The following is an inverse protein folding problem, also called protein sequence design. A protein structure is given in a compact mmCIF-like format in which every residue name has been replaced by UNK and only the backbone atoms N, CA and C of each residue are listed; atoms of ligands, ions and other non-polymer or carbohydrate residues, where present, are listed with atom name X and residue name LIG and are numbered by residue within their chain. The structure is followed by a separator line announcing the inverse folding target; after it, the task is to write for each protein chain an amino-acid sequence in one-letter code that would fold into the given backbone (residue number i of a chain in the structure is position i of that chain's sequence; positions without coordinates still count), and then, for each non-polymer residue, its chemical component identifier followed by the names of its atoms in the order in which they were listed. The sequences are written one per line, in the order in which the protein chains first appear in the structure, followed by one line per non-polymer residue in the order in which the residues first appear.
data_IF_839862178851
#
_entry.id   IF_839862178851
#
_cell.length_a   1.000
_cell.length_b   1.000
_cell.length_c   1.000
_cell.angle_alpha   90.00
_cell.angle_beta   90.00
_cell.angle_gamma   90.00
#
_symmetry.space_group_name_H-M   'P 1'
#
loop_
_entity.id
_entity.type
_entity.pdbx_description
1 polymer ?
#
# COMPACT_ATOMS: atom_id res chain seq x y z
N UNK A 1 -13.98 14.83 -5.82
CA UNK A 1 -12.13 15.44 -5.76
C UNK A 1 -11.81 15.68 -4.61
N UNK A 2 -10.88 15.13 -3.93
CA UNK A 2 -9.92 15.48 -2.56
C UNK A 2 -9.30 16.81 -3.00
N UNK A 3 -9.12 18.31 -2.70
CA UNK A 3 -8.41 19.59 -3.12
C UNK A 3 -6.96 18.59 -2.47
N UNK A 4 -5.59 18.60 -3.07
CA UNK A 4 -4.25 18.16 -2.79
C UNK A 4 -3.95 19.28 -1.28
N UNK A 5 -3.15 18.36 -0.55
CA UNK A 5 -2.56 18.71 0.79
C UNK A 5 -2.28 19.79 1.01
N UNK A 6 -1.35 20.59 -0.22
CA UNK A 6 -0.83 21.61 0.13
C UNK A 6 -2.22 22.72 -0.21
N UNK A 7 -3.43 22.55 -0.43
CA UNK A 7 -4.66 23.55 -0.10
C UNK A 7 -5.11 23.22 1.28
N UNK A 8 -5.50 21.98 1.55
CA UNK A 8 -6.20 21.91 2.69
C UNK A 8 -5.53 22.42 3.89
N UNK A 9 -3.77 21.89 4.02
CA UNK A 9 -3.15 22.22 5.33
C UNK A 9 -2.92 23.68 5.35
N UNK A 10 -3.08 24.38 6.29
CA UNK A 10 -3.01 25.75 6.67
C UNK A 10 -1.56 26.51 6.55
N UNK A 11 -0.77 25.70 7.28
CA UNK A 11 0.77 25.93 7.34
C UNK A 11 1.35 25.80 5.62
N UNK A 12 0.78 24.23 4.61
CA UNK A 12 1.53 24.27 3.63
C UNK A 12 0.97 25.79 2.71
N UNK A 13 -0.42 25.99 3.00
CA UNK A 13 -1.35 26.85 2.20
C UNK A 13 -0.11 28.26 2.44
N UNK A 14 -0.13 28.29 3.58
CA UNK A 14 0.73 29.45 3.76
C UNK A 14 2.13 29.77 3.15
N UNK A 15 2.60 28.73 2.81
CA UNK A 15 4.02 28.55 2.59
C UNK A 15 4.10 28.83 1.31
N UNK A 16 2.62 28.16 0.53
CA UNK A 16 2.39 28.74 -0.99
C UNK A 16 1.56 30.10 -1.05
N UNK A 17 1.27 30.65 -0.38
CA UNK A 17 0.68 32.03 -0.43
C UNK A 17 1.55 32.78 -0.27
N UNK A 18 2.61 32.77 0.45
CA UNK A 18 3.72 33.42 0.75
C UNK A 18 5.05 33.19 -0.29
N UNK A 19 4.82 32.65 -1.91
CA UNK A 19 5.67 32.42 -2.90
C UNK A 19 6.38 31.31 -3.32
N UNK A 20 6.60 30.36 -2.24
CA UNK A 20 7.54 28.96 -2.27
C UNK A 20 7.36 28.57 -2.90
N UNK A 21 8.46 28.10 -3.93
CA UNK A 21 7.91 26.65 -4.46
C UNK A 21 7.92 25.44 -3.93
N UNK A 22 6.69 24.99 -3.77
CA UNK A 22 6.08 23.93 -3.22
C UNK A 22 5.68 22.54 -4.36
N UNK A 23 6.49 21.30 -4.27
CA UNK A 23 5.74 20.34 -4.50
C UNK A 23 5.99 19.32 -3.61
N UNK A 24 4.90 18.37 -3.98
CA UNK A 24 4.40 17.37 -3.40
C UNK A 24 4.41 15.94 -3.64
N UNK A 25 4.88 14.89 -3.39
CA UNK A 25 5.24 13.67 -3.56
C UNK A 25 5.31 12.36 -3.01
N UNK A 26 4.19 11.71 -3.07
CA UNK A 26 4.05 10.87 -2.25
C UNK A 26 4.07 11.01 -0.60
N UNK A 27 3.56 12.31 -0.23
CA UNK A 27 3.87 13.13 1.09
C UNK A 27 5.41 13.25 1.61
N UNK A 28 6.51 13.33 0.30
CA UNK A 28 7.45 13.97 0.36
C UNK A 28 7.29 15.35 -0.11
N UNK A 29 7.78 16.56 1.24
CA UNK A 29 7.42 17.55 0.87
C UNK A 29 8.93 18.41 0.12
N UNK A 30 8.90 18.82 -1.18
CA UNK A 30 10.33 19.95 -1.97
C UNK A 30 9.66 20.98 -2.03
N UNK A 31 11.27 21.65 -1.25
CA UNK A 31 10.61 23.39 -1.62
C UNK A 31 11.65 23.57 -2.24
N UNK A 32 11.43 24.06 -3.70
CA UNK A 32 12.61 24.17 -4.35
C UNK A 32 13.25 25.46 -4.24
N UNK A 33 14.17 26.27 -5.18
CA UNK A 33 14.97 27.50 -5.30
C UNK A 33 15.49 28.04 -4.22
N UNK A 34 15.35 27.06 -3.35
CA UNK A 34 16.59 27.52 -2.02
C UNK A 34 17.70 28.30 -2.24
N UNK A 35 17.66 29.31 -1.96
CA UNK A 35 18.98 29.88 -2.21
C UNK A 35 20.14 29.60 -0.93
N UNK A 36 21.27 29.49 -1.66
CA UNK A 36 22.49 28.94 -0.59
C UNK A 36 24.22 29.45 -1.21
N UNK A 37 24.51 29.63 -0.73
CA UNK A 37 25.84 29.83 -0.81
C UNK A 37 27.28 29.10 -0.71
N UNK A 38 28.21 28.41 -2.02
CA UNK A 38 28.47 27.65 -2.67
C UNK A 38 30.15 27.76 -1.79
N UNK A 39 30.47 26.84 -1.95
CA UNK A 39 32.27 26.64 -1.28
C UNK A 39 32.84 27.68 -2.09
N UNK A 40 32.81 27.96 -3.48
CA UNK A 40 33.59 29.29 -4.08
C UNK A 40 33.37 31.14 -3.58
N UNK A 41 32.02 30.77 -3.47
CA UNK A 41 31.35 32.13 -2.71
C UNK A 41 30.03 32.37 -3.50
N UNK A 42 30.13 31.58 -4.81
CA UNK A 42 29.36 31.81 -5.73
C UNK A 42 27.77 31.23 -5.16
N UNK A 43 26.16 31.85 -5.62
CA UNK A 43 25.32 31.49 -5.49
C UNK A 43 24.77 30.33 -6.14
N UNK A 44 24.44 29.19 -5.40
CA UNK A 44 23.47 28.41 -6.36
C UNK A 44 21.67 28.16 -5.62
N UNK A 45 21.08 27.61 -6.30
CA UNK A 45 20.08 26.81 -5.94
C UNK A 45 19.95 25.49 -5.27
N UNK A 46 19.33 25.04 -4.52
CA UNK A 46 18.59 23.76 -3.91
C UNK A 46 17.66 23.51 -3.91
N UNK A 47 17.26 22.06 -3.36
CA UNK A 47 15.87 21.90 -2.99
C UNK A 47 15.84 21.39 -1.78
N UNK A 48 15.45 22.03 -0.51
CA UNK A 48 15.19 21.57 0.77
C UNK A 48 13.78 20.13 0.75
N UNK A 49 14.35 18.83 1.29
CA UNK A 49 13.45 17.93 1.07
C UNK A 49 12.92 17.08 2.32
N UNK A 50 12.02 17.16 2.66
CA UNK A 50 11.00 16.40 4.30
C UNK A 50 9.80 15.50 4.02
N UNK A 51 10.09 14.06 5.05
CA UNK A 51 8.65 13.56 4.80
C UNK A 51 8.04 14.31 5.35
N UNK A 52 6.56 14.12 5.23
CA UNK A 52 5.32 14.71 6.11
C UNK A 52 5.26 13.63 7.07
N UNK A 53 4.41 14.16 8.43
CA UNK A 53 3.98 12.73 9.41
C UNK A 53 2.24 13.76 9.35
N UNK A 54 1.19 13.07 9.03
CA UNK A 54 -0.32 13.80 8.81
C UNK A 54 -0.36 13.29 10.74
N UNK A 55 -1.15 13.87 10.68
CA UNK A 55 -2.58 14.43 11.77
C UNK A 55 -3.85 13.54 11.96
N UNK A 56 -4.74 12.91 12.68
CA UNK A 56 -5.54 12.48 12.72
C UNK A 56 -6.70 13.24 11.96
N UNK A 57 -6.98 14.36 11.58
CA UNK A 57 -7.65 14.91 10.33
C UNK A 57 -6.99 15.25 9.31
N UNK A 58 -5.83 14.20 8.28
CA UNK A 58 -4.67 14.16 7.39
C UNK A 58 -4.29 15.33 7.26
N UNK A 59 -4.08 16.16 8.28
CA UNK A 59 -3.14 17.35 7.71
C UNK A 59 -1.60 17.50 8.55
N UNK A 60 -1.07 18.01 7.89
CA UNK A 60 0.66 18.02 8.94
C UNK A 60 1.16 18.10 10.35
N UNK A 61 1.87 17.14 10.98
CA UNK A 61 1.43 17.20 12.48
C UNK A 61 1.91 18.35 12.98
N UNK A 62 1.28 18.48 14.23
CA UNK A 62 1.43 20.07 15.11
C UNK A 62 1.72 19.41 16.44
N UNK A 63 2.92 19.33 16.81
CA UNK A 63 4.14 20.09 16.73
C UNK A 63 4.67 19.05 15.60
N UNK A 64 5.74 19.41 15.19
CA UNK A 64 6.28 18.56 13.67
C UNK A 64 7.25 17.29 14.65
N UNK A 65 7.05 15.87 14.50
CA UNK A 65 7.89 14.76 14.83
C UNK A 65 9.28 14.63 14.67
N UNK A 66 9.82 14.91 13.37
CA UNK A 66 10.72 15.46 13.02
C UNK A 66 11.81 17.03 12.60
N UNK A 67 12.60 17.10 12.89
CA UNK A 67 13.21 18.46 12.66
C UNK A 67 14.38 18.12 11.45
N UNK A 68 14.70 17.21 11.05
CA UNK A 68 16.11 17.01 10.06
C UNK A 68 15.00 17.28 8.68
N UNK A 69 16.22 17.98 7.81
CA UNK A 69 16.04 18.25 6.30
C UNK A 69 17.05 17.61 5.25
N UNK A 70 16.81 17.11 4.31
CA UNK A 70 17.66 16.68 3.23
C UNK A 70 17.67 18.13 2.24
N UNK A 71 18.61 17.97 1.71
CA UNK A 71 19.09 18.72 0.82
C UNK A 71 19.53 18.40 -0.40
N UNK A 72 19.49 18.86 -1.80
CA UNK A 72 19.87 18.66 -3.64
C UNK A 72 21.28 19.42 -4.03
N UNK A 73 21.23 20.32 -3.13
CA UNK A 73 22.34 21.27 -3.76
C UNK A 73 23.60 20.82 -3.09
N UNK A 74 24.91 21.72 -3.58
CA UNK A 74 25.99 21.59 -3.53
C UNK A 74 25.90 21.63 -2.15
N UNK A 75 27.31 21.64 -1.21
CA UNK A 75 27.85 21.72 0.19
C UNK A 75 27.58 23.26 0.82
N UNK A 76 26.27 23.32 1.17
CA UNK A 76 26.09 25.21 1.79
C UNK A 76 27.06 25.61 2.60
N UNK A 77 27.95 27.00 2.27
CA UNK A 77 28.23 27.21 2.96
C UNK A 77 27.86 28.54 4.03
N UNK A 78 28.77 29.05 4.51
CA UNK A 78 28.46 30.61 5.01
C UNK A 78 29.17 31.79 3.70
N UNK A 79 28.85 33.13 4.20
CA UNK A 79 29.04 34.01 2.95
C UNK A 79 30.67 34.30 3.09
N UNK A 80 31.56 33.26 4.03
CA UNK A 80 32.99 33.03 3.58
C UNK A 80 33.54 31.99 2.78
N UNK A 81 32.95 30.99 2.27
CA UNK A 81 32.60 30.11 1.76
C UNK A 81 32.92 28.73 2.79
N UNK A 82 32.83 29.32 3.99
CA UNK A 82 33.31 27.69 5.22
C UNK A 82 31.84 27.24 5.03
N UNK A 83 32.07 26.08 5.30
CA UNK A 83 30.62 24.97 5.52
C UNK A 83 30.04 25.04 6.15
N UNK A 84 28.80 24.64 6.07
CA UNK A 84 27.20 24.79 7.62
C UNK A 84 27.60 24.27 8.39
N UNK A 85 28.51 23.61 9.14
CA UNK A 85 28.94 22.26 9.97
C UNK A 85 27.98 22.38 10.86
N UNK A 86 27.71 23.53 11.35
CA UNK A 86 26.44 23.79 12.63
C UNK A 86 25.15 23.55 11.91
N UNK A 87 24.75 23.01 10.85
CA UNK A 87 23.32 21.92 10.21
C UNK A 87 23.46 21.61 9.56
N UNK A 88 24.91 21.07 8.99
CA UNK A 88 25.44 19.72 8.45
C UNK A 88 25.48 18.52 9.26
N UNK A 89 24.79 17.81 9.25
CA UNK A 89 24.65 16.08 9.85
C UNK A 89 25.78 15.60 9.26
N UNK A 90 25.04 15.14 8.07
CA UNK A 90 26.11 14.90 6.80
C UNK A 90 26.22 14.71 5.83
N UNK A 91 26.81 14.44 4.65
CA UNK A 91 26.79 14.75 3.39
C UNK A 91 26.71 13.21 2.60
N UNK A 92 26.18 12.17 3.08
CA UNK A 92 26.21 11.28 2.13
C UNK A 92 25.16 11.18 1.08
N UNK A 93 25.44 10.86 -0.02
CA UNK A 93 24.43 10.54 -1.44
C UNK A 93 23.43 9.71 -0.70
N UNK A 94 21.96 9.80 -0.61
CA UNK A 94 21.04 9.25 -0.44
C UNK A 94 19.56 9.39 -1.59
N UNK A 95 18.51 8.81 -1.53
CA UNK A 95 17.39 8.89 -2.10
C UNK A 95 15.99 9.02 -0.83
N UNK A 96 15.42 9.74 -1.28
CA UNK A 96 14.38 10.08 -0.48
C UNK A 96 12.85 10.07 -1.55
N UNK A 97 12.03 9.04 -0.59
CA UNK A 97 10.89 9.20 -1.41
C UNK A 97 11.17 7.69 -2.50
N UNK A 98 11.07 8.34 -3.96
CA UNK A 98 10.94 7.45 -5.39
C UNK A 98 12.29 7.47 -6.01
N UNK A 99 12.76 8.61 -5.97
CA UNK A 99 13.75 9.15 -7.28
C UNK A 99 14.69 10.11 -6.69
N UNK A 100 14.04 11.00 -5.44
CA UNK A 100 14.77 12.32 -5.40
C UNK A 100 15.95 12.16 -4.52
N UNK A 101 16.93 12.73 -5.58
CA UNK A 101 18.88 12.48 -5.22
C UNK A 101 18.83 13.72 -4.19
N UNK A 102 19.62 13.34 -3.06
CA UNK A 102 20.29 14.00 -1.88
C UNK A 102 21.42 13.83 -1.96
N UNK A 103 21.92 14.89 -1.60
CA UNK A 103 23.55 15.46 -1.10
C UNK A 103 23.77 15.27 0.40
N UNK A 104 23.23 16.20 1.11
CA UNK A 104 23.48 16.30 2.44
C UNK A 104 22.47 16.08 3.14
N UNK A 105 22.05 16.21 4.37
CA UNK A 105 21.38 15.60 5.98
C UNK A 105 21.36 16.77 7.14
N UNK A 106 20.13 17.44 6.92
CA UNK A 106 20.85 18.20 8.26
C UNK A 106 19.96 18.33 9.30
N UNK A 107 19.99 18.73 10.55
CA UNK A 107 19.61 18.75 11.62
C UNK A 107 20.15 20.31 12.36
N UNK A 108 18.70 20.83 12.56
CA UNK A 108 18.59 22.11 13.35
C UNK A 108 17.28 21.80 14.64
N UNK A 109 17.67 21.77 15.31
CA UNK A 109 16.38 21.41 16.11
C UNK A 109 16.34 22.77 17.12
N UNK A 110 15.12 23.35 17.39
CA UNK A 110 14.71 24.33 18.13
C UNK A 110 14.92 24.37 19.49
N UNK A 111 15.65 25.34 19.72
CA UNK A 111 16.22 25.69 21.19
C UNK A 111 14.88 25.44 21.96
N UNK A 112 15.04 25.20 23.24
CA UNK A 112 13.99 25.15 24.57
C UNK A 112 12.87 23.94 23.98
N UNK A 113 12.33 24.24 22.70
CA UNK A 113 10.93 23.09 22.29
C UNK A 113 11.84 21.77 21.86
N UNK A 114 12.74 21.89 21.07
CA UNK A 114 13.20 21.06 20.54
C UNK A 114 12.49 20.20 18.95
N UNK A 115 11.11 21.06 18.99
CA UNK A 115 10.69 20.41 17.70
C UNK A 115 9.82 21.79 16.89
N UNK A 116 9.74 21.65 16.21
CA UNK A 116 8.88 22.60 14.82
C UNK A 116 7.48 23.05 15.44
N UNK A 117 6.50 24.00 15.66
CA UNK A 117 5.37 24.30 16.12
C UNK A 117 4.73 23.13 15.09
N UNK A 118 5.35 23.95 13.44
CA UNK A 118 4.30 23.35 12.56
C UNK A 118 5.72 23.21 11.38
N UNK A 119 4.87 22.87 10.39
CA UNK A 119 5.62 22.78 9.18
C UNK A 119 6.63 24.14 8.31
N UNK A 120 5.62 25.11 8.29
CA UNK A 120 6.16 26.42 8.06
C UNK A 120 7.20 26.80 8.78
N UNK A 121 7.11 26.82 9.59
CA UNK A 121 8.13 27.27 10.92
C UNK A 121 9.40 26.24 10.15
N UNK A 122 9.24 24.96 10.24
CA UNK A 122 10.39 24.10 9.98
C UNK A 122 11.19 24.65 8.54
N UNK A 123 10.44 24.98 7.42
CA UNK A 123 10.39 25.42 6.19
C UNK A 123 10.72 26.70 6.59
N UNK A 124 10.64 27.51 6.86
CA UNK A 124 10.92 28.83 7.10
C UNK A 124 12.30 28.87 7.59
N UNK A 125 12.64 28.22 8.59
CA UNK A 125 13.46 28.23 9.50
C UNK A 125 15.13 27.93 8.76
N UNK A 126 14.76 26.65 8.09
CA UNK A 126 16.01 25.99 7.15
C UNK A 126 16.20 26.95 5.85
N UNK A 127 15.18 27.37 5.18
CA UNK A 127 15.20 28.63 4.15
C UNK A 127 16.15 29.79 5.12
N UNK A 128 16.14 30.40 5.93
CA UNK A 128 16.60 31.41 7.05
C UNK A 128 17.97 31.12 6.87
N UNK A 129 18.21 29.71 7.53
CA UNK A 129 19.86 29.24 7.44
C UNK A 129 20.97 29.66 6.80
N UNK A 130 19.77 28.90 4.78
CA UNK A 130 20.63 28.93 3.84
C UNK A 130 20.51 29.86 3.05
N UNK A 131 19.54 31.03 3.31
CA UNK A 131 18.97 32.27 2.60
C UNK A 131 19.86 33.22 3.64
N UNK A 132 19.85 33.19 4.33
CA UNK A 132 21.03 34.43 5.03
C UNK A 132 21.93 34.76 4.75
N UNK A 133 22.88 33.71 4.61
CA UNK A 133 24.00 33.59 3.70
C UNK A 133 23.92 34.04 1.97
N UNK A 134 22.87 33.72 1.55
CA UNK A 134 22.84 34.32 0.05
C UNK A 134 22.27 35.56 0.08
N UNK A 135 21.54 36.06 1.19
CA UNK A 135 21.23 37.13 0.75
C UNK A 135 22.00 38.77 1.59
N UNK A 136 23.36 38.18 1.91
CA UNK A 136 24.38 38.59 1.96
C UNK A 136 25.31 38.96 1.10
N UNK A 137 25.04 38.01 -0.33
CA UNK A 137 25.61 38.19 -1.30
C UNK A 137 25.02 39.05 -2.38
N UNK A 138 23.78 38.38 -2.68
CA UNK A 138 23.15 39.19 -3.59
C UNK A 138 21.35 39.47 -2.45
N UNK A 139 20.89 40.49 -2.64
CA UNK A 139 19.23 40.95 -1.43
C UNK A 139 18.58 40.04 -2.38
N UNK A 140 18.07 39.75 -3.09
CA UNK A 140 17.41 39.71 -4.19
C UNK A 140 17.16 38.12 -3.81
N UNK A 141 17.98 37.50 -3.50
CA UNK A 141 18.38 35.76 -3.29
C UNK A 141 17.26 35.10 -2.19
N UNK A 142 15.52 34.63 -2.85
CA UNK A 142 14.97 34.49 -1.94
C UNK A 142 14.23 32.96 -2.77
N UNK A 143 13.87 31.60 -1.94
CA UNK A 143 13.04 30.92 -1.88
C UNK A 143 11.56 31.24 -3.04
N UNK A 144 11.15 32.44 -2.17
CA UNK A 144 9.90 32.87 -2.77
C UNK A 144 9.66 33.62 -4.15
N UNK A 145 9.89 32.82 -4.62
CA UNK A 145 9.61 32.87 -6.32
C UNK A 145 8.58 33.60 -6.96
N UNK A 146 7.64 33.09 -6.54
CA UNK A 146 5.91 33.36 -6.72
C UNK A 146 5.40 31.64 -7.60
N UNK A 147 6.25 30.82 -8.33
CA UNK A 147 6.20 29.79 -9.06
C UNK A 147 5.25 28.89 -8.19
N UNK A 148 3.79 28.73 -9.24
CA UNK A 148 3.41 27.29 -8.57
C UNK A 148 3.78 26.71 -9.65
N UNK A 149 4.43 25.34 -8.62
CA UNK A 149 4.37 23.99 -9.46
C UNK A 149 2.92 23.40 -9.60
N UNK A 150 2.49 22.40 -10.34
CA UNK A 150 1.33 21.91 -10.16
C UNK A 150 1.80 20.76 -9.24
N UNK A 151 0.85 20.45 -8.45
CA UNK A 151 1.02 19.14 -7.27
C UNK A 151 1.30 17.91 -8.55
N UNK A 152 2.10 17.21 -8.56
CA UNK A 152 2.18 16.15 -9.54
C UNK A 152 1.00 15.18 -8.80
N UNK A 153 -0.35 15.01 -9.46
CA UNK A 153 -1.47 14.63 -9.90
C UNK A 153 -1.35 13.24 -8.41
N UNK A 154 -1.63 13.15 -7.63
CA UNK A 154 -1.28 12.00 -6.72
C UNK A 154 -2.54 10.97 -7.46
N UNK A 155 -1.47 10.26 -8.32
CA UNK A 155 -2.18 9.34 -8.52
C UNK A 155 -2.20 7.93 -7.59
N UNK A 156 -2.54 8.41 -6.02
CA UNK A 156 -2.69 7.38 -5.02
C UNK A 156 -4.35 6.77 -4.93
N UNK A 157 -3.86 5.76 -5.22
CA UNK A 157 -5.05 4.80 -5.54
C UNK A 157 -6.38 5.18 -3.50
N UNK A 158 -5.20 5.44 -2.62
CA UNK A 158 -5.98 5.40 -1.31
C UNK A 158 -6.77 6.77 -1.14
N UNK A 159 -7.84 6.40 -0.25
CA UNK A 159 -8.82 7.47 0.21
C UNK A 159 -7.89 8.06 1.55
N UNK A 160 -7.25 7.19 2.37
CA UNK A 160 -6.21 8.06 3.72
C UNK A 160 -5.12 8.02 2.98
N UNK A 161 -4.33 9.21 3.04
CA UNK A 161 -3.01 9.11 2.61
C UNK A 161 -1.91 8.33 3.13
N UNK A 162 -1.32 7.31 1.86
CA UNK A 162 -0.42 6.31 2.49
C UNK A 162 0.92 7.07 3.12
N UNK A 163 0.85 7.86 4.58
CA UNK A 163 2.10 7.95 5.32
C UNK A 163 3.21 7.04 5.83
N UNK A 164 2.71 5.71 5.79
CA UNK A 164 3.78 4.39 6.05
C UNK A 164 4.38 4.20 5.09
N UNK A 165 4.34 4.15 4.08
CA UNK A 165 5.49 4.31 3.05
C UNK A 165 6.46 5.13 2.84
N UNK A 166 6.14 6.37 3.14
CA UNK A 166 7.00 7.48 3.06
C UNK A 166 7.72 7.64 4.04
N UNK A 167 7.45 7.10 5.46
CA UNK A 167 7.78 7.25 6.85
C UNK A 167 9.02 5.97 6.91
N UNK A 168 8.52 4.88 6.19
CA UNK A 168 9.57 3.85 6.00
C UNK A 168 10.34 3.94 5.18
N UNK A 169 10.53 4.64 4.41
CA UNK A 169 11.34 4.57 2.89
C UNK A 169 10.93 3.41 2.13
N UNK A 170 9.58 2.70 2.48
CA UNK A 170 9.13 2.08 1.19
C UNK A 170 8.55 2.17 -0.32
N UNK A 171 8.76 3.22 0.04
CA UNK A 171 7.76 4.03 -1.10
C UNK A 171 7.77 2.87 -2.70
N UNK A 172 9.14 3.13 -2.88
CA UNK A 172 9.36 2.47 -4.33
C UNK A 172 9.06 0.79 -3.98
N UNK A 173 9.41 0.33 -2.95
CA UNK A 173 9.05 -1.26 -2.68
C UNK A 173 7.57 -1.48 -3.35
N UNK A 174 6.47 -0.66 -2.78
CA UNK A 174 5.07 -0.24 -2.76
C UNK A 174 4.67 -0.08 -4.24
N UNK A 175 5.36 0.89 -5.18
CA UNK A 175 5.01 0.69 -6.29
C UNK A 175 5.00 -0.40 -7.27
N UNK A 176 5.44 -1.37 -6.92
CA UNK A 176 5.68 -2.70 -7.71
C UNK A 176 4.50 -3.28 -7.27
N UNK A 177 3.32 -3.23 -6.22
CA UNK A 177 1.93 -3.12 -6.58
C UNK A 177 0.96 -2.51 -7.13
N UNK A 178 1.36 -2.04 -7.87
CA UNK A 178 0.47 -1.32 -8.93
C UNK A 178 0.06 -3.01 -10.12
N UNK A 179 -1.44 -1.94 -10.42
CA UNK A 179 -2.08 -2.94 -11.34
C UNK A 179 -3.75 -3.05 -10.98
N UNK A 180 -4.43 -4.30 -11.62
CA UNK A 180 -5.70 -4.59 -11.62
C UNK A 180 -5.88 -5.85 -11.30
N UNK A 181 -6.80 -6.19 -9.80
CA UNK A 181 -6.37 -7.84 -9.43
C UNK A 181 -8.03 -7.86 -9.23
N UNK A 182 -8.44 -9.03 -9.42
CA UNK A 182 -10.01 -9.63 -8.98
C UNK A 182 -9.23 -10.65 -7.58
N UNK A 183 -10.59 -10.38 -6.91
CA UNK A 183 -10.54 -11.57 -5.47
C UNK A 183 -11.84 -12.09 -6.42
N UNK A 184 -12.28 -13.76 -6.29
CA UNK A 184 -13.72 -14.40 -6.49
C UNK A 184 -13.46 -15.12 -5.40
N UNK A 185 -14.96 -14.54 -4.95
CA UNK A 185 -15.18 -15.32 -3.44
C UNK A 185 -15.25 -14.17 -2.48
N UNK A 186 -16.00 -13.64 -1.99
CA UNK A 186 -15.93 -12.47 -0.92
C UNK A 186 -16.28 -13.22 0.79
N UNK A 187 -16.40 -14.75 0.59
CA UNK A 187 -16.44 -15.77 1.89
C UNK A 187 -15.23 -15.06 2.92
N UNK A 188 -14.65 -16.27 4.01
CA UNK A 188 -13.87 -15.61 4.86
C UNK A 188 -12.28 -14.97 4.57
N UNK A 189 -12.00 -15.97 3.55
CA UNK A 189 -10.57 -15.58 3.23
C UNK A 189 -10.73 -14.99 2.13
N UNK A 190 -11.43 -14.56 1.17
CA UNK A 190 -11.50 -13.63 -0.01
C UNK A 190 -11.80 -12.16 1.09
N UNK A 191 -12.84 -11.74 2.04
CA UNK A 191 -12.90 -10.55 2.84
C UNK A 191 -11.59 -10.64 3.35
N UNK A 192 -10.86 -11.30 4.07
CA UNK A 192 -9.65 -11.11 4.66
C UNK A 192 -8.30 -10.63 3.98
N UNK A 193 -8.78 -11.34 2.82
CA UNK A 193 -7.54 -10.96 1.19
C UNK A 193 -8.09 -9.27 1.02
N UNK A 194 -9.36 -8.58 0.60
CA UNK A 194 -9.05 -7.52 0.55
C UNK A 194 -9.19 -6.65 1.81
N UNK A 195 -9.38 -6.91 2.85
CA UNK A 195 -9.02 -6.03 3.86
C UNK A 195 -7.60 -5.60 3.66
N UNK A 196 -6.52 -6.45 3.47
CA UNK A 196 -4.95 -6.69 2.75
C UNK A 196 -4.66 -5.94 1.95
N UNK A 197 -5.47 -6.37 0.77
CA UNK A 197 -5.37 -6.07 -0.28
C UNK A 197 -5.57 -4.28 -0.48
N UNK A 198 -6.75 -4.01 0.04
CA UNK A 198 -6.87 -2.21 0.46
C UNK A 198 -6.13 -1.74 0.73
N UNK A 199 -4.89 -2.00 1.74
CA UNK A 199 -3.62 -1.64 1.91
C UNK A 199 -2.67 -1.11 0.86
N UNK A 200 -3.08 -1.46 -0.29
CA UNK A 200 -1.56 -1.86 -1.22
C UNK A 200 -1.87 -0.78 -2.06
N UNK A 201 -0.93 -0.35 -3.19
CA UNK A 201 -1.06 0.83 -4.64
C UNK A 201 -1.38 0.15 -5.68
N UNK A 202 -2.42 -1.08 -5.56
CA UNK A 202 -3.24 -1.71 -6.87
C UNK A 202 -4.08 -0.43 -7.06
N UNK A 203 -4.36 -0.29 -8.33
CA UNK A 203 -4.91 0.54 -8.80
C UNK A 203 -6.36 0.34 -8.90
N UNK A 204 -7.06 -0.91 -9.20
CA UNK A 204 -8.48 -1.63 -9.12
C UNK A 204 -8.14 -2.87 -8.52
N UNK A 205 -8.98 -3.33 -7.95
CA UNK A 205 -9.56 -4.16 -6.53
C UNK A 205 -10.92 -4.46 -7.13
N UNK A 206 -11.27 -6.09 -7.90
CA UNK A 206 -12.79 -6.11 -8.37
C UNK A 206 -12.73 -7.43 -7.60
N UNK A 207 -14.33 -7.27 -7.31
CA UNK A 207 -14.61 -8.43 -5.99
C UNK A 207 -16.06 -8.99 -6.87
N UNK A 208 -15.45 -10.18 -6.72
CA UNK A 208 -16.71 -11.22 -7.16
C UNK A 208 -17.32 -12.05 -6.44
N UNK A 209 -18.57 -11.81 -6.34
CA UNK A 209 -19.08 -13.12 -5.31
C UNK A 209 -20.72 -12.54 -5.22
N UNK A 210 -21.40 -13.55 -5.75
CA UNK A 210 -23.16 -13.58 -5.55
C UNK A 210 -24.00 -13.52 -4.38
N UNK A 211 -23.50 -14.02 -3.29
CA UNK A 211 -24.34 -13.96 -1.92
C UNK A 211 -24.47 -12.70 -1.41
N UNK A 212 -25.88 -13.18 -0.26
CA UNK A 212 -25.79 -12.07 0.51
C UNK A 212 -24.72 -12.57 1.79
N UNK A 213 -24.42 -11.22 2.53
CA UNK A 213 -23.51 -11.42 4.08
C UNK A 213 -24.59 -11.71 5.41
N UNK A 214 -24.59 -13.07 5.53
CA UNK A 214 -25.33 -13.44 6.49
C UNK A 214 -24.70 -13.38 8.17
N UNK A 215 -25.24 -13.82 8.83
CA UNK A 215 -24.96 -13.64 10.83
C UNK A 215 -23.43 -14.76 10.58
N UNK A 216 -23.94 -15.93 10.38
CA UNK A 216 -22.33 -17.19 10.29
C UNK A 216 -21.31 -16.74 9.64
N UNK A 217 -21.88 -15.40 8.54
CA UNK A 217 -19.83 -14.83 7.70
C UNK A 217 -19.26 -14.17 9.09
N UNK A 218 -19.97 -13.14 9.84
CA UNK A 218 -19.19 -12.73 10.50
C UNK A 218 -18.34 -12.92 11.47
N UNK A 219 -18.82 -13.84 11.74
CA UNK A 219 -17.65 -14.89 12.62
C UNK A 219 -16.06 -15.24 12.32
N UNK A 220 -16.23 -15.09 11.15
CA UNK A 220 -15.18 -15.72 9.94
C UNK A 220 -14.58 -14.72 8.82
N UNK A 221 -15.17 -13.22 9.08
CA UNK A 221 -14.62 -12.58 8.18
C UNK A 221 -14.17 -11.13 8.93
N UNK A 222 -13.61 -10.38 8.85
CA UNK A 222 -12.89 -8.91 9.23
C UNK A 222 -13.69 -8.13 9.80
N UNK A 223 -13.91 -7.36 10.76
CA UNK A 223 -14.65 -6.28 11.32
C UNK A 223 -15.64 -6.89 11.64
N UNK A 224 -16.63 -6.01 12.80
CA UNK A 224 -17.60 -6.24 13.02
C UNK A 224 -18.55 -5.27 12.58
N UNK A 225 -19.43 -5.76 11.36
CA UNK A 225 -20.67 -5.10 11.03
C UNK A 225 -20.99 -3.97 12.21
N UNK A 226 -21.54 -2.83 11.77
CA UNK A 226 -22.61 -1.89 12.30
C UNK A 226 -24.29 -2.85 12.51
N UNK A 227 -24.58 -2.82 13.68
CA UNK A 227 -25.58 -4.32 13.40
C UNK A 227 -27.10 -3.55 12.60
N UNK A 228 -27.21 -2.61 12.61
CA UNK A 228 -27.91 -1.79 11.57
C UNK A 228 -27.79 -2.58 10.01
N UNK A 229 -26.57 -2.42 9.46
CA UNK A 229 -25.89 -2.59 8.28
C UNK A 229 -26.64 -4.71 8.28
N UNK A 230 -25.98 -5.01 9.38
CA UNK A 230 -25.82 -6.29 8.96
C UNK A 230 -27.56 -7.14 8.89
N UNK A 231 -28.59 -6.08 9.73
CA UNK A 231 -29.80 -6.93 9.60
C UNK A 231 -30.57 -6.85 7.98
N UNK A 232 -29.53 -6.18 7.22
CA UNK A 232 -30.42 -5.67 5.75
C UNK A 232 -29.85 -6.93 4.73
N UNK A 233 -29.18 -8.16 5.24
CA UNK A 233 -28.52 -9.24 4.33
C UNK A 233 -28.29 -8.41 3.34
N UNK A 234 -27.08 -7.35 3.16
CA UNK A 234 -26.76 -6.82 1.98
C UNK A 234 -25.93 -7.87 0.99
N UNK A 235 -25.36 -8.14 -0.25
CA UNK A 235 -24.45 -8.06 -0.80
C UNK A 235 -23.49 -8.11 -0.49
N UNK A 236 -22.28 -9.49 -0.45
CA UNK A 236 -21.12 -9.16 0.58
C UNK A 236 -20.38 -8.47 -0.56
N UNK A 237 -20.31 -8.38 -1.82
CA UNK A 237 -19.53 -7.43 -2.63
C UNK A 237 -20.05 -5.91 -2.31
N UNK A 238 -21.53 -5.45 -2.19
CA UNK A 238 -21.73 -4.05 -1.48
C UNK A 238 -21.15 -3.72 -0.52
N UNK A 239 -21.60 -4.43 0.63
CA UNK A 239 -21.10 -4.17 1.91
C UNK A 239 -19.63 -3.59 1.84
N UNK A 240 -18.89 -4.76 1.48
CA UNK A 240 -17.62 -4.99 1.73
C UNK A 240 -16.96 -3.77 0.75
N UNK A 241 -17.43 -3.03 -0.55
CA UNK A 241 -16.99 -1.98 -1.47
C UNK A 241 -17.34 -0.95 -0.57
N UNK A 242 -18.44 -1.04 0.12
CA UNK A 242 -18.88 0.44 0.80
C UNK A 242 -17.70 0.50 2.27
N UNK A 243 -17.69 -0.65 3.09
CA UNK A 243 -16.39 -0.80 3.60
C UNK A 243 -15.25 -0.14 3.72
N UNK A 244 -14.13 -0.72 2.65
CA UNK A 244 -12.86 -0.58 1.91
C UNK A 244 -13.14 0.52 1.59
N UNK A 245 -14.13 1.40 0.92
CA UNK A 245 -14.29 2.45 0.18
C UNK A 245 -13.40 3.29 0.86
N UNK A 246 -13.74 3.69 2.46
CA UNK A 246 -13.10 4.59 3.30
C UNK A 246 -11.88 4.71 3.13
N UNK A 247 -10.37 3.79 2.81
CA UNK A 247 -9.54 3.21 2.24
C UNK A 247 -9.08 3.37 1.50
N UNK A 248 -9.36 2.87 0.47
CA UNK A 248 -9.18 2.40 -0.77
C UNK A 248 -10.51 3.03 -2.25
N UNK A 249 -10.27 3.52 -2.98
CA UNK A 249 -10.69 4.43 -4.08
C UNK A 249 -10.96 3.32 -5.09
N UNK A 250 -10.33 2.60 -5.39
CA UNK A 250 -10.22 1.64 -6.60
C UNK A 250 -11.06 0.69 -6.24
N UNK A 251 -11.67 -0.15 -5.76
CA UNK A 251 -12.57 -0.93 -5.27
C UNK A 251 -13.88 -0.97 -5.88
N UNK A 252 -14.33 -2.29 -6.82
CA UNK A 252 -15.24 -2.28 -7.86
C UNK A 252 -15.58 -3.92 -7.52
N UNK A 253 -17.20 -3.62 -7.21
CA UNK A 253 -18.21 -4.63 -6.82
C UNK A 253 -18.64 -5.24 -7.95
N UNK A 254 -18.65 -6.87 -7.67
CA UNK A 254 -19.69 -7.48 -9.27
C UNK A 254 -20.34 -8.52 -8.26
N UNK A 255 -21.69 -7.90 -8.00
CA UNK A 255 -22.46 -9.30 -7.69
C UNK A 255 -23.06 -10.17 -8.19
N UNK A 256 -21.88 -11.12 -8.59
CA UNK A 256 -21.94 -11.82 -10.40
C UNK A 256 -20.98 -13.36 -9.91
N UNK A 257 -21.69 -14.61 -10.29
CA UNK A 257 -20.80 -15.73 -9.54
C UNK A 257 -20.10 -15.83 -11.18
N UNK A 258 -18.63 -15.85 -11.01
CA UNK A 258 -17.72 -16.58 -12.43
C UNK A 258 -18.24 -18.14 -12.23
N UNK A 259 -18.13 -18.31 -13.94
CA UNK A 259 -18.74 -19.21 -14.86
C UNK A 259 -17.75 -19.32 -16.00
N UNK A 260 -18.66 -20.36 -16.77
CA UNK A 260 -17.51 -20.48 -18.10
C UNK A 260 -18.15 -19.10 -19.25
N UNK A 261 -19.07 -18.77 -18.88
CA UNK A 261 -19.48 -17.16 -19.77
C UNK A 261 -19.01 -16.39 -19.30
N UNK A 262 -18.26 -15.61 -18.16
CA UNK A 262 -17.94 -14.49 -17.93
C UNK A 262 -16.84 -14.61 -17.95
N UNK A 263 -15.95 -15.62 -17.69
CA UNK A 263 -14.62 -15.86 -17.40
C UNK A 263 -13.98 -14.79 -17.90
N UNK A 264 -14.31 -14.25 -19.51
CA UNK A 264 -13.24 -13.95 -20.50
C UNK A 264 -13.16 -12.31 -20.00
N UNK A 265 -14.05 -12.00 -19.35
CA UNK A 265 -13.94 -10.74 -18.29
C UNK A 265 -12.85 -10.46 -17.60
N UNK A 266 -11.86 -11.52 -17.37
CA UNK A 266 -10.61 -11.71 -16.85
C UNK A 266 -9.59 -10.96 -17.84
N UNK A 267 -9.93 -10.91 -19.06
CA UNK A 267 -8.92 -10.66 -19.86
C UNK A 267 -8.61 -9.02 -19.38
N UNK A 268 -7.18 -9.08 -19.31
CA UNK A 268 -6.15 -7.95 -18.80
C UNK A 268 -6.53 -7.66 -17.21
N UNK A 269 -6.56 -8.13 -16.76
CA UNK A 269 -6.45 -8.14 -15.36
C UNK A 269 -4.49 -8.89 -14.79
N UNK A 270 -3.87 -8.01 -13.96
CA UNK A 270 -2.68 -8.52 -13.84
C UNK A 270 -2.74 -9.83 -12.87
N UNK A 271 -3.32 -10.02 -11.73
CA UNK A 271 -3.33 -11.31 -11.12
C UNK A 271 -4.87 -11.34 -10.42
N UNK A 272 -5.08 -12.51 -10.12
CA UNK A 272 -6.48 -13.37 -9.48
C UNK A 272 -6.56 -13.81 -8.07
N UNK A 273 -7.23 -13.87 -7.41
CA UNK A 273 -7.29 -14.56 -5.81
C UNK A 273 -8.71 -15.60 -6.07
N UNK A 274 -8.02 -16.65 -6.58
CA UNK A 274 -9.26 -17.68 -6.05
C UNK A 274 -9.67 -18.09 -5.02
N UNK A 275 -10.59 -17.62 -4.18
CA UNK A 275 -11.20 -17.63 -2.64
C UNK A 275 -12.65 -18.72 -2.80
N UNK A 276 -12.71 -19.66 -3.64
CA UNK A 276 -14.13 -20.45 -4.14
C UNK A 276 -14.01 -21.47 -2.90
N UNK A 277 -15.19 -22.22 -2.57
CA UNK A 277 -15.23 -23.20 -1.69
C UNK A 277 -15.59 -24.71 -2.69
N UNK A 278 -16.23 -24.55 -3.79
CA UNK A 278 -16.79 -25.25 -5.09
C UNK A 278 -15.99 -25.79 -5.88
N UNK A 279 -15.48 -26.97 -6.07
CA UNK A 279 -14.44 -27.52 -6.80
C UNK A 279 -14.66 -27.34 -7.98
N UNK A 280 -15.97 -27.75 -8.68
CA UNK A 280 -16.76 -27.84 -9.92
C UNK A 280 -16.27 -25.71 -10.22
N UNK A 281 -16.63 -24.88 -9.33
CA UNK A 281 -16.45 -23.61 -9.56
C UNK A 281 -15.22 -23.65 -9.89
N UNK A 282 -14.12 -23.40 -8.80
CA UNK A 282 -12.22 -24.03 -8.98
C UNK A 282 -12.19 -24.18 -10.46
N UNK A 283 -12.36 -25.17 -10.82
CA UNK A 283 -12.43 -25.75 -12.02
C UNK A 283 -12.24 -24.77 -13.31
N UNK A 284 -13.52 -24.16 -13.10
CA UNK A 284 -13.93 -23.44 -14.60
C UNK A 284 -13.25 -22.23 -14.78
N UNK A 285 -12.94 -21.64 -12.76
CA UNK A 285 -11.88 -20.38 -12.88
C UNK A 285 -10.76 -20.86 -13.62
N UNK A 286 -10.16 -21.78 -12.77
CA UNK A 286 -8.68 -21.94 -13.26
C UNK A 286 -8.58 -22.13 -14.30
N UNK A 287 -9.30 -23.38 -15.31
CA UNK A 287 -9.03 -23.69 -16.69
C UNK A 287 -8.91 -22.00 -17.35
N UNK A 288 -10.39 -21.20 -17.23
CA UNK A 288 -10.30 -19.96 -18.13
C UNK A 288 -9.06 -19.23 -17.34
N UNK A 289 -8.70 -18.95 -16.41
CA UNK A 289 -7.42 -17.99 -16.04
C UNK A 289 -6.24 -18.84 -16.63
N UNK A 290 -5.98 -19.58 -16.42
CA UNK A 290 -5.02 -20.58 -17.41
C UNK A 290 -4.75 -20.30 -19.12
N UNK A 291 -5.96 -20.58 -19.82
CA UNK A 291 -6.26 -20.15 -21.18
C UNK A 291 -5.76 -18.66 -21.44
N UNK A 292 -6.29 -17.50 -20.15
CA UNK A 292 -6.24 -16.07 -20.47
C UNK A 292 -4.47 -15.85 -20.33
N UNK A 293 -3.75 -16.91 -20.31
CA UNK A 293 -2.74 -16.22 -19.20
C UNK A 293 -2.31 -15.59 -18.03
N UNK A 294 -3.83 -15.77 -17.05
CA UNK A 294 -3.51 -14.76 -16.19
C UNK A 294 -2.77 -15.84 -14.80
N UNK A 295 -1.87 -14.90 -13.80
CA UNK A 295 -1.56 -15.47 -12.81
C UNK A 295 -2.51 -15.45 -12.06
N UNK A 296 -2.20 -16.42 -10.79
CA UNK A 296 -3.44 -16.12 -9.56
C UNK A 296 -2.90 -17.20 -8.81
N UNK A 297 -3.57 -17.05 -7.38
CA UNK A 297 -3.24 -17.67 -6.13
C UNK A 297 -4.71 -18.42 -5.78
N UNK A 298 -4.81 -19.73 -5.76
CA UNK A 298 -6.02 -20.18 -5.68
C UNK A 298 -5.58 -20.89 -3.88
N UNK A 299 -7.10 -20.53 -3.35
CA UNK A 299 -7.22 -20.91 -1.73
C UNK A 299 -7.71 -21.78 -1.54
N UNK A 300 -7.29 -22.63 -0.36
CA UNK A 300 -8.46 -23.61 0.38
C UNK A 300 -8.24 -24.01 1.74
N UNK A 301 -9.02 -24.28 2.28
CA UNK A 301 -9.47 -24.20 3.81
C UNK A 301 -9.97 -25.74 3.77
N UNK A 302 -9.28 -26.67 4.81
CA UNK A 302 -10.14 -27.96 4.99
C UNK A 302 -10.05 -28.51 6.91
N UNK A 303 -10.83 -27.86 7.41
CA UNK A 303 -11.46 -28.66 8.55
C UNK A 303 -12.24 -29.52 8.94
N UNK A 304 -11.63 -30.43 10.12
CA UNK A 304 -12.23 -31.91 10.59
C UNK A 304 -12.75 -31.34 12.20
N UNK A 305 -13.35 -32.16 12.31
CA UNK A 305 -14.19 -32.10 13.56
C UNK A 305 -13.87 -33.26 14.33
N UNK A 306 -13.35 -33.72 15.06
CA UNK A 306 -13.16 -34.61 15.81
C UNK A 306 -13.21 -34.36 17.03
N UNK A 307 -13.81 -35.54 18.11
CA UNK A 307 -14.05 -35.19 19.64
C UNK A 307 -13.90 -33.59 20.27
N UNK A 308 -14.49 -33.06 19.79
CA UNK A 308 -15.11 -31.66 19.91
C UNK A 308 -13.89 -30.99 19.67
N UNK A 309 -12.74 -31.58 19.29
CA UNK A 309 -11.24 -30.70 18.53
C UNK A 309 -11.21 -30.53 16.88
N UNK A 310 -11.02 -29.46 16.51
CA UNK A 310 -10.79 -28.99 15.37
C UNK A 310 -9.49 -29.08 14.87
N UNK A 311 -9.26 -30.26 14.00
CA UNK A 311 -8.24 -30.59 12.90
C UNK A 311 -8.55 -29.97 11.48
N UNK A 312 -6.76 -30.00 11.23
CA UNK A 312 -7.23 -29.56 9.26
C UNK A 312 -6.27 -28.37 8.70
N UNK A 313 -6.67 -27.63 7.77
CA UNK A 313 -5.38 -26.78 7.08
C UNK A 313 -5.81 -25.70 6.23
N UNK A 314 -4.90 -24.72 6.42
CA UNK A 314 -4.97 -23.83 5.02
C UNK A 314 -3.87 -23.89 3.57
N UNK A 315 -4.05 -23.88 3.13
CA UNK A 315 -3.21 -23.76 1.19
C UNK A 315 -3.11 -22.67 0.41
N UNK A 316 -2.32 -22.23 0.29
CA UNK A 316 -2.58 -21.43 -0.57
C UNK A 316 -1.38 -21.57 -2.14
N UNK A 317 -2.11 -21.46 -3.17
CA UNK A 317 -1.45 -22.83 -4.52
C UNK A 317 -1.46 -21.15 -5.52
N UNK A 318 0.01 -20.97 -6.16
CA UNK A 318 0.53 -20.29 -7.07
C UNK A 318 0.01 -20.89 -8.18
N UNK A 319 -0.11 -20.50 -9.20
CA UNK A 319 -0.07 -20.31 -10.61
C UNK A 319 0.57 -19.34 -11.48
N UNK A 320 1.66 -19.95 -12.42
CA UNK A 320 2.55 -18.86 -12.74
C UNK A 320 1.64 -18.96 -13.95
N UNK A 321 1.80 -17.81 -15.14
CA UNK A 321 1.14 -17.92 -16.44
C UNK A 321 1.93 -18.88 -17.63
N UNK A 322 1.52 -19.34 -18.40
CA UNK A 322 1.85 -20.39 -19.37
C UNK A 322 2.42 -21.78 -18.37
N UNK A 323 2.11 -22.12 -17.19
CA UNK A 323 1.96 -23.35 -16.77
C UNK A 323 0.72 -24.33 -16.90
N UNK A 324 1.20 -25.17 -17.68
CA UNK A 324 0.21 -26.12 -18.56
C UNK A 324 -1.00 -26.73 -17.88
N UNK A 325 -2.51 -27.34 -18.22
CA UNK A 325 -3.08 -27.41 -16.96
C UNK A 325 -3.11 -28.54 -17.04
N UNK A 326 -2.14 -29.39 -17.14
CA UNK A 326 -2.22 -30.78 -17.39
C UNK A 326 -1.56 -30.51 -15.22
N UNK A 327 -0.65 -29.55 -15.41
CA UNK A 327 0.53 -29.71 -14.39
C UNK A 327 -0.46 -28.63 -12.94
N UNK A 328 -1.31 -27.55 -13.89
CA UNK A 328 -2.14 -27.24 -12.42
C UNK A 328 -3.17 -28.28 -12.09
N UNK A 329 -3.36 -28.84 -12.66
CA UNK A 329 -4.67 -30.30 -12.72
C UNK A 329 -4.22 -31.14 -11.53
N UNK A 330 -2.55 -31.27 -11.51
CA UNK A 330 -2.42 -32.01 -10.01
C UNK A 330 -2.15 -31.06 -8.84
N UNK A 331 -2.48 -29.60 -8.66
CA UNK A 331 -1.95 -29.01 -7.61
C UNK A 331 -2.80 -28.41 -6.91
N UNK A 332 -4.29 -28.49 -7.98
CA UNK A 332 -5.96 -27.77 -7.06
C UNK A 332 -6.46 -29.01 -6.87
N UNK A 333 -7.55 -29.03 -5.81
CA UNK A 333 -8.37 -30.47 -5.84
C UNK A 333 -9.55 -29.62 -6.56
N UNK A 334 -10.38 -30.74 -6.83
CA UNK A 334 -11.96 -30.00 -8.21
C UNK A 334 -12.64 -30.94 -7.31
N UNK A 335 -12.60 -31.93 -6.82
CA UNK A 335 -13.56 -32.86 -6.33
C UNK A 335 -14.88 -31.69 -5.30
N UNK A 336 -15.79 -31.62 -6.16
CA UNK A 336 -17.39 -31.28 -5.37
C UNK A 336 -16.63 -32.86 -4.45
N UNK A 337 -17.69 -32.98 -3.01
CA UNK A 337 -17.74 -33.58 -1.73
C UNK A 337 -19.00 -34.33 -2.61
N UNK A 338 -19.65 -35.65 -2.88
CA UNK A 338 -20.33 -36.28 -3.62
C UNK A 338 -21.91 -35.76 -2.52
N UNK A 339 -22.58 -34.89 -2.71
CA UNK A 339 -23.49 -34.37 -2.02
C UNK A 339 -24.62 -35.86 -1.46
N UNK A 340 -24.38 -37.00 -2.30
CA UNK A 340 -25.12 -37.61 -1.23
C UNK A 340 -24.20 -39.26 -0.58
N UNK A 341 -22.67 -38.79 -0.01
CA UNK A 341 -22.00 -39.63 0.81
C UNK A 341 -21.06 -38.56 1.82
N UNK A 342 -21.57 -37.27 1.28
CA UNK A 342 -20.99 -36.00 2.51
C UNK A 342 -22.09 -35.22 3.61
N UNK A 343 -22.78 -35.91 3.83
CA UNK A 343 -24.24 -35.96 4.71
C UNK A 343 -23.15 -35.28 6.36
N UNK A 344 -22.06 -35.52 6.43
CA UNK A 344 -21.18 -35.05 7.59
C UNK A 344 -20.26 -34.07 7.32
N UNK A 345 -20.34 -33.68 6.03
CA UNK A 345 -19.27 -32.46 5.49
C UNK A 345 -19.49 -31.53 5.92
N UNK A 346 -18.57 -30.85 6.96
CA UNK A 346 -18.78 -29.43 7.22
C UNK A 346 -18.11 -28.36 7.26
N UNK A 347 -18.98 -27.32 6.61
CA UNK A 347 -18.10 -26.60 6.30
C UNK A 347 -17.36 -25.44 7.03
N UNK A 348 -16.83 -25.79 8.12
CA UNK A 348 -16.38 -25.10 9.04
C UNK A 348 -14.99 -24.46 8.61
N UNK A 349 -15.33 -23.17 9.13
CA UNK A 349 -14.44 -22.11 8.79
C UNK A 349 -13.94 -21.02 10.10
N UNK A 350 -13.16 -21.10 10.64
CA UNK A 350 -12.80 -19.89 11.40
C UNK A 350 -12.24 -18.23 11.25
N UNK A 351 -12.05 -17.43 11.63
CA UNK A 351 -11.79 -16.17 11.31
C UNK A 351 -9.96 -16.17 11.29
N UNK A 352 -8.95 -16.42 12.48
CA UNK A 352 -7.93 -16.94 12.14
C UNK A 352 -7.33 -17.72 11.14
N UNK A 353 -7.87 -19.36 11.09
CA UNK A 353 -7.83 -19.91 9.77
C UNK A 353 -7.75 -19.13 8.34
N UNK A 354 -9.14 -18.63 8.10
CA UNK A 354 -9.05 -17.52 6.77
C UNK A 354 -8.02 -16.52 7.22
N UNK A 355 -8.41 -16.02 7.99
CA UNK A 355 -7.16 -14.62 8.18
C UNK A 355 -5.58 -15.34 7.88
N UNK A 356 -5.09 -16.52 7.90
CA UNK A 356 -4.09 -17.21 7.90
C UNK A 356 -3.96 -17.35 6.38
N UNK A 357 -4.50 -18.08 5.50
CA UNK A 357 -5.19 -18.44 4.20
C UNK A 357 -4.67 -17.23 3.45
N UNK A 358 -5.72 -16.00 3.96
CA UNK A 358 -5.31 -14.91 3.34
C UNK A 358 -4.14 -14.52 3.04
N UNK A 359 -3.25 -14.45 3.70
CA UNK A 359 -2.39 -13.88 4.20
C UNK A 359 -1.47 -14.52 3.43
N UNK A 360 -1.43 -16.06 3.57
CA UNK A 360 -0.40 -17.01 2.48
C UNK A 360 -0.55 -16.62 1.40
N UNK A 361 -1.97 -16.35 0.90
CA UNK A 361 -1.93 -15.90 -0.80
C UNK A 361 -1.60 -14.59 -0.91
N UNK A 362 -1.58 -13.21 0.15
CA UNK A 362 -1.45 -12.31 -0.29
C UNK A 362 0.08 -12.12 -0.41
N UNK A 363 1.09 -12.70 0.48
CA UNK A 363 2.56 -12.55 0.31
C UNK A 363 2.85 -13.07 -0.65
N UNK A 364 2.56 -14.74 -0.80
CA UNK A 364 2.96 -15.23 -2.54
C UNK A 364 3.03 -14.29 -3.76
N UNK A 365 1.74 -13.63 -3.83
CA UNK A 365 1.77 -12.09 -4.85
C UNK A 365 2.85 -11.41 -4.51
N UNK A 366 2.42 -11.10 -3.35
CA UNK A 366 3.89 -9.88 -3.05
C UNK A 366 5.29 -10.22 -3.44
N UNK A 367 5.31 -11.63 -3.01
CA UNK A 367 6.70 -11.88 -3.49
C UNK A 367 7.55 -12.43 -5.54
N UNK A 368 5.73 -13.07 -6.12
CA UNK A 368 5.78 -12.78 -7.06
C UNK A 368 5.88 -11.42 -8.32
N UNK A 369 5.57 -10.48 -7.36
CA UNK A 369 5.60 -8.75 -7.54
C UNK A 369 7.11 -8.60 -7.52
N UNK A 370 8.06 -9.45 -6.63
CA UNK A 370 9.52 -8.35 -5.68
C UNK A 370 9.23 -7.59 -5.06
N UNK A 371 8.06 -7.45 -4.46
CA UNK A 371 8.01 -6.78 -2.91
C UNK A 371 8.38 -7.37 -1.91
N UNK A 372 8.20 -8.70 -2.08
CA UNK A 372 9.53 -9.59 -0.98
C UNK A 372 10.42 -10.51 -1.90
N UNK A 373 11.79 -10.54 -1.31
CA UNK A 373 12.12 -11.54 -1.43
C UNK A 373 11.86 -12.94 -2.08
N UNK A 374 12.07 -13.69 -2.81
CA UNK A 374 11.53 -15.00 -3.62
C UNK A 374 13.16 -15.72 -3.56
N UNK A 375 13.22 -16.42 -2.99
CA UNK A 375 14.72 -17.69 -3.30
C UNK A 375 13.78 -18.81 -3.29
N UNK A 376 12.57 -19.26 -3.01
CA UNK A 376 12.63 -20.52 -2.85
C UNK A 376 11.50 -20.78 -3.92
N UNK A 377 10.60 -19.54 -4.19
CA UNK A 377 9.67 -19.69 -5.57
C UNK A 377 8.46 -20.58 -5.43
N UNK A 378 7.82 -20.61 -4.08
CA UNK A 378 7.46 -21.44 -3.67
C UNK A 378 5.85 -21.37 -4.17
N UNK A 379 5.68 -23.01 -5.12
CA UNK A 379 4.36 -22.79 -5.75
C UNK A 379 3.26 -23.25 -4.52
N UNK A 380 3.07 -23.79 -3.75
CA UNK A 380 2.19 -24.12 -2.82
C UNK A 380 2.94 -24.30 -1.60
N UNK A 381 1.88 -23.19 -0.50
CA UNK A 381 2.19 -23.25 0.88
C UNK A 381 1.17 -23.82 1.98
N UNK A 382 0.95 -24.71 2.61
CA UNK A 382 -0.09 -25.54 3.46
C UNK A 382 0.76 -25.36 4.59
N UNK A 383 -0.62 -24.72 5.86
CA UNK A 383 -0.35 -24.54 6.99
C UNK A 383 -0.90 -26.01 7.49
N UNK A 384 -0.58 -26.91 8.63
CA UNK A 384 -1.35 -27.77 9.00
C UNK A 384 -1.55 -27.11 10.90
N UNK A 385 -2.64 -27.33 10.80
CA UNK A 385 -3.30 -26.80 12.69
C UNK A 385 -2.25 -27.65 13.63
N UNK A 386 -2.80 -29.33 13.52
CA UNK A 386 -2.52 -30.13 14.34
C UNK A 386 -0.62 -30.30 14.87
N UNK A 387 0.19 -30.13 13.48
CA UNK A 387 1.55 -29.74 13.56
C UNK A 387 2.08 -28.18 13.64
N UNK A 388 1.34 -27.65 13.81
CA UNK A 388 1.58 -25.56 13.45
C UNK A 388 2.58 -25.81 12.92
N UNK A 389 2.87 -25.68 11.65
CA UNK A 389 3.87 -25.72 10.48
C UNK A 389 3.52 -25.21 9.35
N UNK A 390 4.19 -24.62 8.45
CA UNK A 390 3.99 -24.40 6.89
C UNK A 390 4.94 -25.35 6.31
N UNK A 391 4.42 -26.14 5.50
CA UNK A 391 5.14 -26.82 4.74
C UNK A 391 5.08 -26.30 3.22
N UNK A 392 6.20 -25.55 2.49
CA UNK A 392 6.52 -24.91 1.12
C UNK A 392 6.82 -26.15 0.32
N UNK A 393 6.04 -26.59 -0.68
CA UNK A 393 6.49 -26.84 -2.09
C UNK A 393 7.34 -26.29 -3.37
N UNK A 394 8.27 -26.68 -4.03
CA UNK A 394 8.96 -25.46 -4.92
C UNK A 394 8.38 -26.13 -6.73
N UNK A 395 8.49 -25.34 -7.37
CA UNK A 395 7.55 -25.95 -8.81
C UNK A 395 8.72 -26.98 -9.12
#
# INVERSE_FOLDING_TARGET
MSADLISRDPHLKRLRDEGFELEMRELVLLVHSVPYVKRDMSLGRGTLVCTLSLDTQGLTSTPQTDHTMWFTGETPCHRDGTPMTNIIHNSNEATVGSDIKVHHYFSSKPEGTGQYANIYDKVVTYESHLGAAARSHDKTANARTGVTLASAEDDSPFAIPDSASARYGIVVANRKLRGRIAIIGLGGTGAYLLDLAAKTRVAEIHIYDDDQLLNHNLFRSPGAPELALAKNFPRKVDYYATLYARMHKGVKPHATRVKADNIDEFAGYDFVFVCVDKGSSRRVIAEGLVRLGIPFVDTGIGLGLDDNTLDGCARATFIAPGTPWAEVATHLSFGDDDEEANVYGTEIQTAELNSLNAIMAIMRWKRWLTFYRDERKERNATYMIEGNNITNRGA
#
